data_IF_596649916168
#
_entry.id   IF_596649916168
#
_cell.length_a   1.000
_cell.length_b   1.000
_cell.length_c   1.000
_cell.angle_alpha   90.00
_cell.angle_beta   90.00
_cell.angle_gamma   90.00
#
_symmetry.space_group_name_H-M   'P 1'
#
loop_
_entity.id
_entity.type
_entity.pdbx_description
1 polymer ?
#
# COMPACT_ATOMS: atom_id res chain seq x y z
N UNK A 1 5.51 -23.22 -8.30
CA UNK A 1 4.04 -23.04 -8.71
C UNK A 1 3.12 -22.07 -7.82
N UNK A 2 3.01 -22.87 -6.55
CA UNK A 2 1.73 -21.98 -5.83
C UNK A 2 2.56 -20.73 -5.71
N UNK A 3 3.46 -20.50 -5.47
CA UNK A 3 4.36 -19.31 -5.36
C UNK A 3 3.92 -18.09 -6.52
N UNK A 4 4.31 -18.50 -7.97
CA UNK A 4 3.91 -17.42 -8.92
C UNK A 4 2.44 -17.42 -8.88
N UNK A 5 1.16 -18.62 -8.85
CA UNK A 5 -0.34 -18.28 -8.72
C UNK A 5 -0.86 -16.95 -7.96
N UNK A 6 -0.48 -17.06 -6.59
CA UNK A 6 -0.39 -16.46 -5.47
C UNK A 6 0.36 -14.88 -5.96
N UNK A 7 1.45 -14.66 -6.29
CA UNK A 7 1.47 -13.41 -6.59
C UNK A 7 1.65 -13.18 -7.51
N UNK A 8 0.92 -13.44 -8.17
CA UNK A 8 0.16 -12.69 -10.25
C UNK A 8 -1.10 -12.42 -10.01
N UNK A 9 -1.55 -11.53 -10.84
CA UNK A 9 -3.15 -11.25 -10.46
C UNK A 9 -3.54 -12.42 -12.02
N UNK A 10 -4.54 -13.21 -11.52
CA UNK A 10 -5.03 -13.99 -12.99
C UNK A 10 -6.30 -13.79 -13.38
N UNK A 11 -6.73 -12.77 -12.39
CA UNK A 11 -8.20 -12.58 -12.99
C UNK A 11 -8.29 -11.09 -13.90
N UNK A 12 -7.18 -10.39 -14.18
CA UNK A 12 -7.12 -9.77 -15.14
C UNK A 12 -7.35 -8.23 -14.63
N UNK A 13 -7.86 -7.22 -14.96
CA UNK A 13 -8.43 -6.03 -14.74
C UNK A 13 -9.61 -6.29 -14.06
N UNK A 14 -10.03 -5.30 -13.38
CA UNK A 14 -11.20 -4.74 -13.40
C UNK A 14 -12.54 -5.15 -14.32
N UNK A 15 -13.29 -5.31 -13.77
CA UNK A 15 -14.99 -5.61 -14.49
C UNK A 15 -15.67 -4.01 -14.68
N UNK A 16 -16.20 -3.69 -15.20
CA UNK A 16 -17.41 -2.57 -15.12
C UNK A 16 -18.11 -3.06 -13.84
N UNK A 17 -18.79 -4.22 -13.76
CA UNK A 17 -19.69 -4.43 -12.74
C UNK A 17 -18.56 -4.44 -11.54
N UNK A 18 -17.59 -4.96 -11.19
CA UNK A 18 -16.84 -4.26 -9.75
C UNK A 18 -16.39 -2.88 -9.93
N UNK A 19 -16.31 -2.18 -10.39
CA UNK A 19 -16.22 -0.80 -10.64
C UNK A 19 -17.57 0.15 -9.42
N UNK A 20 -18.50 -0.48 -10.94
CA UNK A 20 -20.33 0.23 -9.91
C UNK A 20 -20.26 -0.94 -9.04
N UNK A 21 -20.14 -2.04 -7.72
CA UNK A 21 -20.06 -2.12 -6.99
C UNK A 21 -19.22 -1.80 -5.93
N UNK A 22 -18.03 -1.32 -6.50
CA UNK A 22 -17.09 -0.55 -5.46
C UNK A 22 -17.53 0.63 -4.94
N UNK A 23 -17.85 1.57 -6.22
CA UNK A 23 -18.81 3.15 -6.27
C UNK A 23 -20.39 2.76 -5.39
N UNK A 24 -20.87 1.70 -5.47
CA UNK A 24 -21.94 2.03 -4.77
C UNK A 24 -21.57 1.37 -3.05
N UNK A 25 -20.61 0.66 -2.63
CA UNK A 25 -19.95 0.57 -1.68
C UNK A 25 -19.42 1.57 -0.99
N UNK A 26 -18.78 2.23 -1.50
CA UNK A 26 -18.26 4.03 -0.92
C UNK A 26 -19.66 4.71 -0.68
N UNK A 27 -20.52 4.80 -1.59
CA UNK A 27 -21.53 5.87 -1.36
C UNK A 27 -22.32 5.46 -0.42
N UNK A 28 -22.63 3.88 -0.14
CA UNK A 28 -23.32 3.51 1.10
C UNK A 28 -22.07 3.95 2.74
N UNK A 29 -21.22 4.00 2.05
CA UNK A 29 -20.03 4.11 3.54
C UNK A 29 -19.97 5.83 4.02
N UNK A 30 -20.65 6.08 4.08
CA UNK A 30 -21.05 7.85 5.02
C UNK A 30 -19.32 8.36 5.59
N UNK A 31 -18.42 8.07 4.93
CA UNK A 31 -16.94 8.15 4.93
C UNK A 31 -17.02 10.05 4.90
N UNK A 32 -17.48 10.85 5.71
CA UNK A 32 -16.89 12.53 5.46
C UNK A 32 -15.87 12.79 5.31
N UNK A 33 -14.54 11.37 4.98
CA UNK A 33 -13.41 11.70 4.89
C UNK A 33 -12.76 12.32 3.77
N UNK A 34 -13.54 11.76 2.96
CA UNK A 34 -12.61 12.05 1.44
C UNK A 34 -13.76 12.82 0.22
N UNK A 35 -12.90 13.77 0.24
CA UNK A 35 -13.63 14.99 -0.59
C UNK A 35 -13.95 14.33 -2.01
N UNK A 36 -15.39 14.98 -3.05
CA UNK A 36 -15.27 14.31 -3.95
C UNK A 36 -13.93 14.16 -5.44
N UNK A 37 -13.19 15.27 -5.36
CA UNK A 37 -12.05 14.96 -5.84
C UNK A 37 -11.14 14.00 -5.67
N UNK A 38 -10.73 13.43 -4.30
CA UNK A 38 -10.20 12.09 -3.69
C UNK A 38 -10.74 11.01 -4.42
N UNK A 39 -12.34 11.32 -4.75
CA UNK A 39 -12.68 10.13 -5.00
C UNK A 39 -12.81 10.10 -6.83
N UNK A 40 -13.21 11.10 -7.04
CA UNK A 40 -13.40 10.59 -8.80
C UNK A 40 -11.69 10.36 -9.27
N UNK A 41 -10.73 11.04 -8.65
CA UNK A 41 -9.15 10.67 -8.50
C UNK A 41 -9.13 8.81 -8.69
N UNK A 42 -10.08 8.45 -7.22
CA UNK A 42 -9.95 7.19 -7.18
C UNK A 42 -10.73 6.19 -8.24
N UNK A 43 -11.88 6.40 -8.35
CA UNK A 43 -12.57 6.31 -9.93
C UNK A 43 -11.87 5.98 -11.34
N UNK A 44 -11.09 7.03 -11.34
CA UNK A 44 -10.09 7.37 -12.49
C UNK A 44 -9.33 5.86 -12.53
N UNK A 45 -8.68 5.86 -11.39
CA UNK A 45 -8.07 4.59 -11.11
C UNK A 45 -8.08 3.45 -11.33
N UNK A 46 -9.52 3.63 -10.85
CA UNK A 46 -10.03 1.90 -11.18
C UNK A 46 -10.36 2.04 -12.57
N UNK A 47 -10.90 2.71 -13.26
CA UNK A 47 -11.64 2.80 -14.57
C UNK A 47 -10.08 2.67 -16.05
N UNK A 48 -8.99 3.05 -15.08
CA UNK A 48 -7.94 3.10 -15.85
C UNK A 48 -6.84 1.73 -15.47
N UNK A 49 -7.72 0.46 -14.76
CA UNK A 49 -6.64 -0.68 -14.55
C UNK A 49 -6.86 -1.65 -15.65
N UNK A 50 -5.43 -1.82 -15.83
CA UNK A 50 -4.42 -2.97 -16.94
C UNK A 50 -4.42 -4.63 -16.22
N UNK A 51 -4.64 -4.33 -15.27
CA UNK A 51 -4.86 -6.00 -14.75
C UNK A 51 -3.14 -6.16 -13.50
N UNK A 52 -2.40 -5.00 -14.01
CA UNK A 52 -0.88 -5.68 -13.74
C UNK A 52 -1.05 -4.95 -12.17
N UNK A 53 0.11 -5.05 -11.57
CA UNK A 53 0.52 -4.85 -10.73
C UNK A 53 0.96 -3.29 -10.12
N UNK A 54 1.09 -2.70 -9.25
CA UNK A 54 1.33 -1.26 -8.83
C UNK A 54 2.42 -1.30 -8.32
N UNK A 55 2.79 -0.05 -7.50
CA UNK A 55 3.45 0.13 -6.24
C UNK A 55 2.99 1.21 -5.47
N UNK A 56 2.83 1.76 -4.22
CA UNK A 56 2.02 2.46 -3.86
C UNK A 56 3.62 3.45 -2.52
N UNK A 57 3.65 4.46 -3.06
CA UNK A 57 5.02 5.35 -2.57
C UNK A 57 4.00 6.32 -1.58
N UNK A 58 4.81 6.02 -0.37
CA UNK A 58 3.91 6.68 0.68
C UNK A 58 5.20 7.71 1.21
N UNK A 59 5.09 8.87 1.51
CA UNK A 59 5.60 9.59 2.25
C UNK A 59 4.54 10.34 3.59
N UNK A 60 5.36 9.60 4.58
CA UNK A 60 5.14 9.57 5.62
C UNK A 60 5.52 11.30 7.06
N UNK A 61 4.76 11.84 7.56
CA UNK A 61 5.27 12.59 8.55
C UNK A 61 4.43 12.43 9.77
N UNK A 62 5.11 11.96 11.02
CA UNK A 62 4.59 11.47 12.34
C UNK A 62 3.99 12.94 13.43
N UNK A 63 2.91 12.76 13.51
CA UNK A 63 2.61 13.91 14.39
C UNK A 63 2.73 13.54 15.91
N UNK A 64 3.99 14.47 16.23
CA UNK A 64 4.23 14.43 17.47
C UNK A 64 3.93 14.26 18.83
N UNK A 65 2.23 14.61 18.41
CA UNK A 65 1.71 14.41 20.08
C UNK A 65 0.35 14.41 19.72
N UNK A 66 -0.46 12.54 19.00
CA UNK A 66 -1.12 12.53 18.31
C UNK A 66 -2.52 12.78 19.58
N UNK A 67 -3.37 12.41 19.37
CA UNK A 67 -4.48 12.87 20.69
C UNK A 67 -5.04 11.86 21.16
N UNK A 68 -5.42 11.53 22.58
CA UNK A 68 -5.43 9.95 22.94
C UNK A 68 -6.64 9.15 21.61
N UNK A 69 -6.58 8.19 21.57
CA UNK A 69 -7.57 6.76 21.25
C UNK A 69 -7.79 5.70 21.43
N UNK A 70 -8.66 5.45 21.39
CA UNK A 70 -9.82 4.48 22.31
C UNK A 70 -8.87 3.31 22.39
N UNK A 71 -8.72 2.60 21.24
CA UNK A 71 -7.87 1.13 21.53
C UNK A 71 -6.60 1.27 21.56
N UNK A 72 -5.61 2.36 21.81
CA UNK A 72 -4.12 2.51 22.01
C UNK A 72 -4.08 3.69 23.36
N UNK A 73 -5.21 4.11 24.21
CA UNK A 73 -5.11 4.79 25.40
C UNK A 73 -4.43 5.76 25.55
N UNK A 74 -4.29 6.08 26.87
CA UNK A 74 -3.74 7.69 26.77
C UNK A 74 -1.61 7.31 27.20
N UNK A 75 -1.52 8.17 26.16
CA UNK A 75 0.35 8.58 25.98
C UNK A 75 0.34 7.90 25.07
N UNK A 76 -0.50 7.21 23.93
CA UNK A 76 0.14 6.58 23.44
C UNK A 76 0.87 7.11 22.01
N UNK A 77 2.31 6.54 21.38
CA UNK A 77 2.52 7.51 20.32
C UNK A 77 2.59 7.00 19.02
N UNK A 78 2.69 8.05 17.75
CA UNK A 78 1.77 7.89 16.35
C UNK A 78 2.86 6.74 16.02
N UNK A 79 3.69 5.91 16.79
CA UNK A 79 4.02 4.62 16.00
C UNK A 79 3.20 3.32 16.74
N UNK A 80 2.58 3.62 17.71
CA UNK A 80 1.54 2.58 18.73
C UNK A 80 -0.05 3.12 17.83
N UNK A 81 -0.54 4.09 17.12
CA UNK A 81 -1.35 4.63 16.42
C UNK A 81 -1.20 3.85 14.61
N UNK A 82 -0.13 3.79 14.32
CA UNK A 82 0.22 3.20 12.99
C UNK A 82 0.74 1.74 12.99
N UNK A 83 1.01 1.37 14.24
CA UNK A 83 0.81 -0.23 14.19
C UNK A 83 -0.40 -0.56 14.69
N UNK A 84 -1.20 -0.04 15.51
CA UNK A 84 -2.94 -0.38 15.63
C UNK A 84 -3.25 -0.26 14.09
N UNK A 85 -2.97 0.31 13.16
CA UNK A 85 -3.36 0.71 11.96
C UNK A 85 -2.96 -0.65 11.07
N UNK A 86 -1.85 -0.81 11.40
CA UNK A 86 -1.25 -1.82 10.34
C UNK A 86 -1.74 -3.24 10.85
N UNK A 87 -2.07 -3.74 12.29
CA UNK A 87 -2.54 -4.74 12.81
C UNK A 87 -3.79 -5.55 11.26
N UNK A 88 -4.45 -4.66 11.23
CA UNK A 88 -5.67 -4.71 9.90
C UNK A 88 -4.36 -5.05 8.37
N UNK A 89 -3.92 -3.96 8.18
CA UNK A 89 -3.65 -4.01 6.61
C UNK A 89 -2.33 -5.14 6.76
N UNK A 90 -1.67 -5.41 7.51
CA UNK A 90 -0.41 -6.75 7.46
C UNK A 90 -0.83 -8.02 6.62
N UNK A 91 -2.25 -8.90 7.51
CA UNK A 91 -2.87 -9.78 7.15
C UNK A 91 -3.87 -9.81 5.65
N UNK A 92 -4.44 -8.39 5.52
CA UNK A 92 -4.79 -8.15 4.37
C UNK A 92 -4.04 -8.23 3.24
N UNK A 93 -2.99 -7.52 3.32
CA UNK A 93 -1.85 -7.03 2.34
C UNK A 93 -1.08 -8.51 2.02
N UNK A 94 -0.75 -9.57 2.91
CA UNK A 94 0.00 -10.94 3.02
C UNK A 94 -0.85 -11.97 1.94
N UNK A 95 -2.19 -11.87 2.80
CA UNK A 95 -3.10 -12.65 2.12
C UNK A 95 -3.19 -12.46 0.48
N UNK A 96 -3.25 -11.02 -0.51
CA UNK A 96 -3.19 -10.72 -1.49
C UNK A 96 -1.64 -10.48 -2.36
N UNK A 97 -0.91 -11.17 -1.66
CA UNK A 97 0.66 -10.61 -2.37
C UNK A 97 1.34 -9.32 -2.63
N UNK A 98 0.58 -9.00 -1.89
CA UNK A 98 0.87 -7.09 -1.57
C UNK A 98 2.07 -6.79 -0.15
N UNK A 99 2.67 -6.61 -0.30
CA UNK A 99 4.03 -6.40 0.74
C UNK A 99 4.81 -5.28 0.45
N UNK A 100 5.58 -4.44 1.69
CA UNK A 100 6.76 -3.74 1.45
C UNK A 100 7.66 -3.74 0.61
N UNK A 101 8.13 -3.32 -0.45
CA UNK A 101 9.47 -3.73 -0.98
C UNK A 101 10.93 -2.23 -0.55
N UNK A 102 10.22 -1.37 0.11
CA UNK A 102 11.10 -0.23 0.56
C UNK A 102 10.29 0.39 1.59
N UNK A 103 11.38 0.21 2.71
CA UNK A 103 10.94 1.25 3.93
C UNK A 103 12.72 2.07 4.33
N UNK A 104 12.28 3.66 4.74
CA UNK A 104 13.75 4.12 5.27
C UNK A 104 13.22 5.52 5.99
N UNK A 105 14.13 5.44 6.52
CA UNK A 105 14.06 7.07 7.21
C UNK A 105 14.43 7.92 6.81
N UNK A 106 13.71 8.92 6.60
CA UNK A 106 14.37 10.30 5.78
C UNK A 106 15.06 10.99 7.33
N UNK A 107 16.83 11.24 6.69
CA UNK A 107 17.47 11.78 7.12
C UNK A 107 18.17 13.23 7.76
N UNK A 108 17.18 14.00 6.25
CA UNK A 108 17.09 15.56 6.29
C UNK A 108 16.03 15.63 5.37
N UNK A 109 15.67 17.09 5.68
CA UNK A 109 14.85 17.93 4.81
C UNK A 109 15.26 17.95 3.22
N UNK A 110 14.51 18.02 2.73
CA UNK A 110 14.49 18.04 0.75
C UNK A 110 15.54 18.72 0.60
N UNK A 111 16.50 18.27 -0.02
CA UNK A 111 17.40 18.98 -0.59
C UNK A 111 17.46 20.07 -1.88
N UNK A 112 16.60 19.59 -2.53
CA UNK A 112 16.07 20.04 -3.57
C UNK A 112 14.47 20.14 -3.38
N UNK A 113 14.01 21.52 -4.09
CA UNK A 113 12.48 21.52 -3.50
C UNK A 113 12.02 22.54 -4.55
N UNK A 114 11.42 22.61 -6.25
CA UNK A 114 10.75 23.56 -6.64
C UNK A 114 9.52 23.80 -6.50
N UNK A 115 8.50 24.22 -6.43
CA UNK A 115 7.22 25.00 -6.28
C UNK A 115 6.29 23.99 -5.47
N UNK A 116 6.84 23.41 -4.27
CA UNK A 116 6.03 22.20 -3.18
C UNK A 116 6.28 22.33 -1.91
N UNK A 117 5.71 24.14 -2.14
CA UNK A 117 5.32 24.33 -0.48
C UNK A 117 4.76 23.29 0.29
N UNK A 118 5.49 23.28 1.65
CA UNK A 118 4.64 22.23 2.80
C UNK A 118 5.38 20.43 2.50
N UNK A 119 6.09 20.39 1.65
CA UNK A 119 6.71 19.31 1.11
C UNK A 119 8.88 18.62 1.43
N UNK A 120 8.81 20.05 2.11
CA UNK A 120 9.64 20.07 2.60
C UNK A 120 10.64 18.56 3.32
N UNK A 121 9.44 18.49 4.62
CA UNK A 121 10.08 17.36 5.86
C UNK A 121 9.12 16.37 5.96
N UNK A 122 9.82 15.23 5.61
CA UNK A 122 9.02 14.11 5.88
C UNK A 122 10.08 12.93 6.96
N UNK A 123 9.23 12.21 7.44
CA UNK A 123 9.45 11.04 8.47
C UNK A 123 10.29 9.24 7.42
N UNK A 124 9.21 9.47 7.32
CA UNK A 124 9.30 8.19 6.29
C UNK A 124 9.17 8.31 4.74
N UNK A 125 9.55 7.14 3.73
CA UNK A 125 9.34 6.54 3.19
C UNK A 125 8.98 5.36 3.06
N UNK A 126 7.53 4.84 2.61
CA UNK A 126 7.73 3.76 2.28
C UNK A 126 6.91 3.28 1.01
N UNK A 127 7.41 1.91 0.49
CA UNK A 127 6.82 1.35 -0.92
C UNK A 127 6.69 0.11 -0.40
N UNK A 128 5.17 -0.02 -1.38
CA UNK A 128 4.62 -0.79 -1.22
C UNK A 128 3.63 -1.48 -2.21
N UNK A 129 4.03 -2.92 -2.81
CA UNK A 129 3.48 -3.30 -4.04
C UNK A 129 2.06 -4.21 -3.90
N UNK A 130 1.44 -3.29 -4.64
CA UNK A 130 0.19 -4.48 -4.99
C UNK A 130 -0.15 -5.49 -5.94
N UNK A 131 -0.63 -6.32 -5.84
CA UNK A 131 -0.84 -7.33 -7.21
C UNK A 131 -1.61 -6.89 -7.78
N UNK A 132 -2.66 -5.92 -7.63
CA UNK A 132 -3.43 -5.48 -8.34
C UNK A 132 -4.01 -3.79 -7.64
N UNK A 133 -5.21 -3.43 -8.32
CA UNK A 133 -6.12 -2.57 -8.08
C UNK A 133 -7.27 -3.28 -7.06
N UNK A 134 -7.51 -4.11 -7.58
CA UNK A 134 -8.67 -4.96 -7.20
C UNK A 134 -8.28 -5.37 -5.68
N UNK A 135 -7.34 -5.63 -5.26
CA UNK A 135 -6.92 -5.80 -4.25
C UNK A 135 -6.44 -4.52 -3.08
N UNK A 136 -6.52 -3.41 -3.95
CA UNK A 136 -6.55 -2.25 -3.12
C UNK A 136 -7.52 -2.21 -2.49
N UNK A 137 -8.38 -1.90 -3.37
CA UNK A 137 -10.26 -1.57 -3.33
C UNK A 137 -10.54 -2.36 -1.86
N UNK A 138 -10.52 -3.81 -2.68
CA UNK A 138 -11.22 -4.96 -1.44
C UNK A 138 -10.48 -4.61 -0.02
N UNK A 139 -8.88 -4.54 -0.27
CA UNK A 139 -8.75 -3.76 1.83
C UNK A 139 -9.34 -2.32 1.76
N UNK A 140 -9.44 -1.52 1.39
CA UNK A 140 -9.89 0.02 1.31
C UNK A 140 -11.20 0.42 1.94
N UNK A 141 -12.26 -0.78 0.67
CA UNK A 141 -13.52 -0.44 0.79
C UNK A 141 -14.36 -1.84 2.07
N UNK A 142 -13.68 -1.63 2.24
CA UNK A 142 -13.71 -2.61 4.04
C UNK A 142 -13.93 -2.15 5.26
N UNK A 143 -15.33 -2.55 5.38
CA UNK A 143 -15.72 -1.62 6.72
C UNK A 143 -14.59 -1.63 8.44
N UNK A 144 -13.77 -2.73 8.40
CA UNK A 144 -12.79 -2.61 9.47
C UNK A 144 -11.97 -1.87 8.83
N UNK A 145 -11.77 -1.26 7.75
CA UNK A 145 -10.36 -0.51 7.11
C UNK A 145 -10.68 1.02 7.84
N UNK A 146 -12.43 1.77 7.48
CA UNK A 146 -12.47 2.48 7.75
C UNK A 146 -12.10 3.13 9.60
N UNK A 147 -12.73 2.07 10.48
CA UNK A 147 -12.36 2.03 11.69
C UNK A 147 -10.73 2.23 12.12
N UNK A 148 -10.38 1.40 11.54
CA UNK A 148 -8.41 1.50 11.69
C UNK A 148 -7.55 2.46 11.05
N UNK A 149 -8.44 3.38 9.51
CA UNK A 149 -8.17 4.11 9.26
C UNK A 149 -7.62 5.69 9.48
N UNK A 150 -8.45 5.40 10.84
CA UNK A 150 -8.89 6.71 11.72
C UNK A 150 -7.29 6.61 12.74
N UNK A 151 -6.73 5.66 13.18
CA UNK A 151 -5.81 5.54 13.59
C UNK A 151 -4.11 5.98 12.85
N UNK A 152 -4.15 5.73 11.17
CA UNK A 152 -3.67 6.12 10.78
C UNK A 152 -3.36 7.66 10.31
N UNK A 153 -4.28 8.45 10.18
CA UNK A 153 -4.69 9.93 9.93
C UNK A 153 -4.46 10.35 11.37
N UNK A 154 -4.30 9.95 12.73
CA UNK A 154 -4.65 10.39 14.17
C UNK A 154 -2.60 10.41 14.25
N UNK A 155 -2.07 9.75 13.59
CA UNK A 155 -0.41 9.24 13.56
C UNK A 155 0.31 10.03 13.05
N UNK A 156 -0.28 10.68 11.76
CA UNK A 156 0.34 11.55 11.10
C UNK A 156 -0.21 12.97 10.85
N UNK A 157 0.78 14.12 10.75
CA UNK A 157 0.69 15.50 10.50
C UNK A 157 0.44 15.79 8.94
N UNK A 158 1.05 15.35 8.11
CA UNK A 158 1.04 14.60 6.34
C UNK A 158 0.81 13.24 6.06
N UNK A 159 0.28 13.39 4.83
CA UNK A 159 1.00 11.69 4.35
C UNK A 159 0.99 11.70 2.49
N UNK A 160 1.04 11.62 1.47
CA UNK A 160 1.18 11.45 0.92
C UNK A 160 1.57 10.08 0.02
N UNK A 161 0.20 9.39 -0.47
CA UNK A 161 0.27 7.95 -1.10
C UNK A 161 -0.03 7.83 -2.62
N UNK A 162 0.79 7.92 -3.38
CA UNK A 162 1.31 7.74 -5.12
C UNK A 162 1.09 6.45 -5.40
N UNK A 163 0.40 5.84 -6.48
CA UNK A 163 0.52 4.95 -7.04
C UNK A 163 1.43 4.84 -8.59
N UNK A 164 1.88 3.85 -8.97
CA UNK A 164 3.37 4.49 -9.73
C UNK A 164 3.31 3.08 -9.98
N UNK A 165 3.69 2.89 -11.76
CA UNK A 165 4.42 2.01 -12.08
C UNK A 165 5.56 1.66 -12.11
N UNK A 166 6.56 0.74 -12.30
CA UNK A 166 7.76 0.61 -12.66
C UNK A 166 8.12 -0.09 -13.96
N UNK A 167 8.69 0.38 -14.53
CA UNK A 167 9.37 -0.59 -16.13
C UNK A 167 10.22 -1.24 -15.41
N UNK A 168 11.03 -0.98 -14.15
CA UNK A 168 12.11 -1.94 -13.78
C UNK A 168 12.12 -2.01 -12.39
N UNK A 169 11.87 -3.18 -11.54
CA UNK A 169 12.21 -3.34 -10.41
C UNK A 169 12.57 -4.59 -10.08
N UNK A 170 13.24 -5.36 -9.32
CA UNK A 170 13.60 -6.52 -8.94
C UNK A 170 12.34 -7.22 -8.77
N UNK A 171 11.89 -7.83 -9.57
CA UNK A 171 10.51 -9.10 -9.73
C UNK A 171 11.24 -10.26 -8.65
N UNK A 172 10.05 -10.23 -7.52
CA UNK A 172 10.60 -11.59 -6.83
C UNK A 172 10.28 -12.88 -7.49
N UNK A 173 9.49 -13.00 -8.28
CA UNK A 173 9.20 -14.27 -9.81
C UNK A 173 10.67 -14.48 -10.12
N UNK A 174 11.17 -13.56 -10.39
CA UNK A 174 12.28 -13.53 -11.34
C UNK A 174 13.42 -13.76 -9.72
N UNK A 175 13.70 -13.18 -8.93
CA UNK A 175 14.83 -13.35 -8.03
C UNK A 175 14.14 -15.06 -7.90
N UNK A 176 13.44 -15.37 -7.12
CA UNK A 176 12.99 -16.61 -7.06
C UNK A 176 13.40 -17.80 -8.05
N UNK A 177 12.89 -17.62 -9.58
CA UNK A 177 13.37 -18.56 -10.66
C UNK A 177 14.98 -18.43 -10.97
N UNK A 178 15.37 -17.33 -10.65
CA UNK A 178 17.04 -17.33 -10.85
C UNK A 178 17.51 -17.95 -9.53
N UNK A 179 17.24 -18.45 -8.30
CA UNK A 179 17.40 -18.77 -7.11
C UNK A 179 17.28 -20.08 -7.47
N UNK A 180 16.35 -20.71 -8.14
CA UNK A 180 15.66 -22.20 -7.93
C UNK A 180 16.92 -22.54 -9.13
N UNK A 181 16.89 -21.68 -9.89
CA UNK A 181 17.96 -22.47 -11.34
C UNK A 181 19.41 -22.07 -10.59
N UNK A 182 19.92 -21.81 -10.31
CA UNK A 182 21.23 -21.79 -9.60
C UNK A 182 21.40 -22.72 -8.40
N UNK A 183 20.74 -23.14 -7.70
CA UNK A 183 20.25 -24.59 -6.86
C UNK A 183 19.96 -25.49 -7.45
N UNK A 184 19.23 -25.34 -8.76
CA UNK A 184 19.31 -26.96 -9.12
C UNK A 184 20.70 -26.88 -10.26
N UNK A 185 22.15 -25.95 -10.78
CA UNK A 185 23.09 -26.29 -10.92
C UNK A 185 23.94 -26.56 -10.28
N UNK A 186 23.99 -26.26 -8.70
CA UNK A 186 24.82 -26.87 -7.74
C UNK A 186 24.51 -27.96 -7.32
N UNK A 187 23.14 -28.77 -7.30
CA UNK A 187 22.84 -29.78 -6.87
C UNK A 187 23.21 -31.14 -7.97
N UNK A 188 23.27 -30.57 -9.80
CA UNK A 188 23.70 -31.54 -10.32
C UNK A 188 25.18 -31.69 -10.56
N UNK A 189 25.82 -29.95 -10.10
CA UNK A 189 26.97 -30.08 -10.04
C UNK A 189 28.02 -31.19 -9.27
N UNK A 190 26.83 -31.41 -7.83
CA UNK A 190 27.57 -32.21 -6.78
C UNK A 190 27.17 -34.27 -7.13
N UNK A 191 26.45 -34.16 -7.77
CA UNK A 191 25.83 -35.07 -8.45
C UNK A 191 26.52 -35.63 -9.52
N UNK A 192 27.47 -35.20 -10.33
CA UNK A 192 28.58 -35.51 -11.05
C UNK A 192 29.52 -36.10 -10.80
#
# INVERSE_FOLDING_TARGET
TVFFLWYTNLSGPLTDQEIETYKKIFEESNSDRRDSEQWETAFKFMSEDDGKDFYMVNFLDRNESPRTMEATGEGATSLDLQMHYMEYMWPQQFKRASHPVFFANVLNPALDIVAAQGMEEWDIVAIFRYRSRRDLFEIGLNPIFDERHEYKVEALDKTIAIPVETPFITDLRLALFVFLLLLGLIVERIRA
#
